data_IF_327912049205
#
_entry.id   IF_327912049205
#
_cell.length_a   1.000
_cell.length_b   1.000
_cell.length_c   1.000
_cell.angle_alpha   90.00
_cell.angle_beta   90.00
_cell.angle_gamma   90.00
#
_symmetry.space_group_name_H-M   'P 1'
#
loop_
_entity.id
_entity.type
_entity.pdbx_description
1 polymer ?
#
# COMPACT_ATOMS: atom_id res chain seq x y z
N UNK A 1 3.69 -2.06 0.88
CA UNK A 1 4.08 -1.16 1.09
C UNK A 1 2.71 0.09 0.94
N UNK A 2 2.39 0.36 -0.15
CA UNK A 2 1.21 0.91 -0.21
C UNK A 2 -0.18 1.17 -0.21
N UNK A 3 -0.71 -0.08 -0.90
CA UNK A 3 -1.87 -0.71 -0.61
C UNK A 3 -1.72 -1.37 0.77
N UNK A 4 -1.15 -1.69 1.63
CA UNK A 4 -1.16 -1.87 3.14
C UNK A 4 -1.02 -0.58 3.87
N UNK A 5 -1.06 0.63 3.26
CA UNK A 5 -1.39 1.76 4.54
C UNK A 5 0.08 2.16 5.19
N UNK A 6 1.44 1.39 4.39
CA UNK A 6 2.74 1.96 5.02
C UNK A 6 3.15 3.10 4.31
N UNK A 7 3.83 4.13 4.82
CA UNK A 7 4.63 4.92 4.23
C UNK A 7 5.82 5.12 3.05
N UNK A 8 6.15 6.19 2.57
CA UNK A 8 7.38 5.70 1.61
C UNK A 8 8.54 5.35 2.74
N UNK A 9 8.51 6.09 4.01
CA UNK A 9 9.81 5.62 4.66
C UNK A 9 10.03 4.11 5.54
N UNK A 10 8.38 3.79 5.92
CA UNK A 10 8.79 2.29 6.34
C UNK A 10 8.91 1.45 4.97
N UNK A 11 8.73 1.10 3.85
CA UNK A 11 8.97 0.94 2.70
C UNK A 11 10.23 1.07 2.01
N UNK A 12 10.84 1.91 2.53
CA UNK A 12 12.52 2.11 2.36
C UNK A 12 13.28 1.03 3.51
N UNK A 13 12.50 1.02 4.75
CA UNK A 13 12.86 0.80 5.71
C UNK A 13 12.93 -0.97 5.39
N UNK A 14 12.09 -1.25 5.40
CA UNK A 14 11.45 -2.64 4.62
C UNK A 14 12.26 -3.35 3.68
N UNK A 15 12.48 -2.34 2.69
CA UNK A 15 13.24 -2.63 1.35
C UNK A 15 15.07 -2.47 1.47
N UNK A 16 15.51 -1.91 2.67
CA UNK A 16 16.54 -1.57 2.60
C UNK A 16 16.99 -0.35 1.60
N UNK A 17 16.26 0.39 1.28
CA UNK A 17 15.93 1.20 0.23
C UNK A 17 15.99 2.47 0.90
N UNK A 18 16.87 3.60 -0.27
CA UNK A 18 16.68 5.15 0.37
C UNK A 18 15.56 5.37 0.08
N UNK A 19 14.60 6.77 0.87
CA UNK A 19 13.57 6.99 0.58
C UNK A 19 13.49 7.65 -0.50
N UNK A 20 14.62 8.23 -1.05
CA UNK A 20 14.20 8.70 -2.83
C UNK A 20 14.12 8.04 -3.74
N UNK A 21 14.67 6.02 -3.52
CA UNK A 21 14.55 5.27 -3.89
C UNK A 21 12.94 4.72 -4.22
N UNK A 22 12.23 5.41 -3.07
CA UNK A 22 10.82 4.33 -2.75
C UNK A 22 10.27 5.57 -3.25
N UNK A 23 10.57 7.04 -3.58
CA UNK A 23 9.74 7.61 -4.01
C UNK A 23 9.66 8.28 -5.29
N UNK A 24 10.89 7.70 -5.93
CA UNK A 24 10.92 7.29 -7.74
C UNK A 24 10.11 6.10 -7.85
N UNK A 25 10.13 4.79 -7.19
CA UNK A 25 8.84 4.03 -7.31
C UNK A 25 7.51 4.38 -7.45
N UNK A 26 7.34 4.92 -6.47
CA UNK A 26 5.91 5.60 -6.44
C UNK A 26 5.47 6.08 -7.78
N UNK A 27 6.62 7.44 -7.70
CA UNK A 27 6.35 8.01 -8.88
C UNK A 27 5.83 7.25 -10.10
N UNK A 28 6.72 6.48 -10.61
CA UNK A 28 7.11 5.37 -12.21
C UNK A 28 5.57 5.09 -11.86
N UNK A 29 4.92 4.24 -10.56
CA UNK A 29 3.66 3.50 -10.31
C UNK A 29 2.34 4.28 -10.72
N UNK A 30 2.52 5.52 -10.04
CA UNK A 30 1.61 6.69 -10.55
C UNK A 30 0.87 6.97 -11.88
N UNK A 31 2.03 7.17 -12.85
CA UNK A 31 2.29 7.29 -14.31
C UNK A 31 1.80 6.03 -14.71
N UNK A 32 2.29 4.79 -14.51
CA UNK A 32 1.78 3.80 -14.98
C UNK A 32 0.30 3.50 -14.74
N UNK A 33 0.00 3.75 -13.80
CA UNK A 33 -1.69 3.49 -13.00
C UNK A 33 -2.50 5.01 -14.09
N UNK A 34 -1.68 6.24 -14.51
CA UNK A 34 -2.21 7.47 -15.02
C UNK A 34 -3.08 7.77 -13.91
N UNK A 35 -2.66 7.96 -12.50
CA UNK A 35 -3.27 8.33 -11.12
C UNK A 35 -2.31 9.53 -10.75
N UNK A 36 -2.61 10.29 -9.81
CA UNK A 36 -1.38 11.71 -9.09
C UNK A 36 -1.63 11.50 -7.71
N UNK A 37 -2.35 10.70 -7.08
CA UNK A 37 -2.26 10.73 -6.08
C UNK A 37 -2.31 8.97 -4.61
N UNK A 38 -2.16 8.93 -3.96
CA UNK A 38 -2.22 7.66 -3.06
C UNK A 38 -3.22 7.05 -3.57
N UNK A 39 -4.39 8.07 -3.12
CA UNK A 39 -5.93 7.94 -3.10
C UNK A 39 -6.48 7.37 -4.63
N UNK A 40 -5.78 7.74 -5.59
CA UNK A 40 -6.65 7.72 -6.62
C UNK A 40 -6.07 6.21 -6.83
N UNK A 41 -4.53 6.09 -7.02
CA UNK A 41 -4.05 4.71 -6.89
C UNK A 41 -4.90 3.61 -5.95
N UNK A 42 -5.23 3.51 -4.72
CA UNK A 42 -5.65 2.52 -3.88
C UNK A 42 -7.25 2.53 -4.33
N UNK A 43 -8.08 3.60 -4.88
CA UNK A 43 -9.06 3.62 -5.18
C UNK A 43 -8.93 2.64 -6.72
N UNK A 44 -8.59 2.37 -7.49
CA UNK A 44 -8.67 1.06 -8.33
C UNK A 44 -8.20 -0.41 -7.76
N UNK A 45 -8.08 -0.11 -6.61
CA UNK A 45 -8.48 -1.50 -6.19
C UNK A 45 -9.58 -1.84 -4.89
N UNK A 46 -10.49 -0.28 -4.21
CA UNK A 46 -11.32 -0.22 -3.75
C UNK A 46 -12.71 -0.72 -4.42
N UNK A 47 -12.57 -1.56 -5.70
CA UNK A 47 -14.00 -1.59 -6.75
C UNK A 47 -13.48 -3.41 -6.10
N UNK A 48 -13.08 -4.06 -5.46
CA UNK A 48 -13.43 -4.85 -4.52
C UNK A 48 -13.22 -4.79 -3.21
N UNK A 49 -14.54 -5.08 -2.66
CA UNK A 49 -14.71 -4.49 -0.82
C UNK A 49 -13.55 -5.51 -0.69
N UNK A 50 -12.30 -5.18 0.53
CA UNK A 50 -12.30 -5.93 1.10
C UNK A 50 -12.65 -6.51 2.29
N UNK A 51 -13.15 -8.04 1.67
CA UNK A 51 -13.89 -8.48 3.06
C UNK A 51 -13.03 -8.98 3.82
N UNK A 52 -13.92 -8.59 4.85
CA UNK A 52 -13.47 -8.24 6.71
C UNK A 52 -12.40 -9.41 6.32
N UNK A 53 -11.52 -8.90 7.46
CA UNK A 53 -10.68 -10.10 8.08
C UNK A 53 -11.66 -10.36 9.28
N UNK A 54 -12.78 -11.07 9.01
CA UNK A 54 -13.65 -11.92 10.48
C UNK A 54 -12.62 -13.07 10.70
N UNK A 55 -12.64 -13.66 11.60
CA UNK A 55 -12.06 -14.67 12.01
C UNK A 55 -10.37 -15.07 12.50
N UNK A 56 -10.42 -14.38 13.92
CA UNK A 56 -10.07 -15.32 15.26
C UNK A 56 -10.50 -14.94 16.62
N UNK A 57 -12.02 -15.24 16.76
CA UNK A 57 -12.65 -15.60 17.80
C UNK A 57 -12.44 -17.18 18.45
N UNK A 58 -11.85 -17.59 18.90
CA UNK A 58 -11.25 -18.89 19.98
C UNK A 58 -10.18 -19.36 19.82
N UNK A 59 -9.90 -19.29 21.45
CA UNK A 59 -9.94 -20.31 22.64
C UNK A 59 -10.31 -19.59 23.79
N UNK A 60 -10.90 -19.74 25.02
CA UNK A 60 -11.16 -20.47 25.84
C UNK A 60 -9.70 -20.91 26.30
N UNK A 61 -9.48 -20.38 27.89
CA UNK A 61 -10.17 -20.83 28.75
C UNK A 61 -10.01 -20.29 30.31
#
# INVERSE_FOLDING_TARGET
GLLRGLSEKEIAAELMLSPRTVHKYVEHLFRHFQVNSRAQLMALWTRFPQRGRSESLVVHH
#
